data_IF_360309678622
#
_entry.id   IF_360309678622
#
_cell.length_a   1.000
_cell.length_b   1.000
_cell.length_c   1.000
_cell.angle_alpha   90.00
_cell.angle_beta   90.00
_cell.angle_gamma   90.00
#
_symmetry.space_group_name_H-M   'P 1'
#
loop_
_entity.id
_entity.type
_entity.pdbx_description
1 polymer ?
#
# COMPACT_ATOMS: atom_id res chain seq x y z
N UNK A 1 22.18 -3.57 -31.35
CA UNK A 1 23.38 -3.42 -30.08
C UNK A 1 24.26 -5.29 -30.12
N UNK A 2 24.94 -4.76 -30.15
CA UNK A 2 25.89 -6.42 -30.59
C UNK A 2 26.26 -7.42 -29.36
N UNK A 3 25.78 -6.73 -27.95
CA UNK A 3 26.05 -7.56 -26.85
C UNK A 3 24.11 -7.35 -26.36
N UNK A 4 23.68 -8.52 -26.67
CA UNK A 4 22.27 -8.81 -25.67
C UNK A 4 22.36 -9.31 -24.42
N UNK A 5 23.79 -8.76 -23.47
CA UNK A 5 23.77 -9.37 -22.35
C UNK A 5 22.81 -8.88 -21.16
N UNK A 6 21.66 -9.97 -20.74
CA UNK A 6 20.77 -9.72 -19.72
C UNK A 6 21.48 -8.59 -18.76
N UNK A 7 21.09 -7.13 -18.33
CA UNK A 7 21.59 -6.24 -17.47
C UNK A 7 21.07 -6.26 -16.34
N UNK A 8 19.55 -6.80 -16.18
CA UNK A 8 18.94 -6.41 -14.62
C UNK A 8 17.59 -7.59 -14.63
N UNK A 9 17.06 -8.14 -13.93
CA UNK A 9 16.19 -9.02 -13.79
C UNK A 9 15.78 -8.75 -12.57
N UNK A 10 14.42 -8.50 -12.74
CA UNK A 10 13.61 -8.52 -11.59
C UNK A 10 12.61 -9.43 -11.67
N UNK A 11 12.08 -10.00 -10.37
CA UNK A 11 11.01 -10.95 -9.98
C UNK A 11 10.22 -10.22 -9.14
N UNK A 12 9.03 -10.70 -9.23
CA UNK A 12 7.94 -10.60 -8.41
C UNK A 12 7.28 -11.03 -7.88
N UNK A 13 7.19 -11.46 -6.41
CA UNK A 13 6.32 -12.39 -5.92
C UNK A 13 5.00 -11.77 -5.21
N UNK A 14 3.74 -12.41 -5.53
CA UNK A 14 2.45 -12.16 -4.73
C UNK A 14 1.90 -12.79 -3.85
N UNK A 15 1.48 -11.84 -2.96
CA UNK A 15 0.56 -12.75 -2.04
C UNK A 15 -0.84 -12.27 -2.39
N UNK A 16 -2.16 -13.25 -2.48
CA UNK A 16 -3.03 -13.30 -2.45
C UNK A 16 -4.17 -12.80 -1.36
N UNK A 17 -4.66 -11.40 -1.26
CA UNK A 17 -5.61 -11.11 -0.18
C UNK A 17 -6.54 -11.86 -0.49
N UNK A 18 -7.11 -12.51 1.43
CA UNK A 18 -7.64 -13.78 1.24
C UNK A 18 -9.32 -13.59 0.49
N UNK A 19 -9.72 -14.34 -0.25
CA UNK A 19 -11.10 -14.30 -0.73
C UNK A 19 -11.92 -14.24 -0.13
N UNK A 20 -12.96 -13.71 -0.06
CA UNK A 20 -14.28 -13.24 0.85
C UNK A 20 -14.44 -11.82 1.16
N UNK A 21 -13.29 -10.96 1.02
CA UNK A 21 -13.56 -9.77 1.53
C UNK A 21 -13.71 -8.94 0.60
N UNK A 22 -14.00 -9.12 -0.87
CA UNK A 22 -14.20 -8.50 -1.85
C UNK A 22 -15.20 -8.69 -2.74
N UNK A 23 -16.49 -8.85 -2.55
CA UNK A 23 -17.94 -8.78 -3.16
C UNK A 23 -18.02 -7.66 -3.99
N UNK A 24 -17.67 -7.91 -5.58
CA UNK A 24 -17.73 -6.07 -5.77
C UNK A 24 -19.22 -5.43 -6.33
N UNK A 25 -19.81 -6.73 -6.95
CA UNK A 25 -21.21 -6.58 -7.41
C UNK A 25 -21.68 -7.68 -7.43
N UNK A 26 -23.15 -8.05 -6.83
CA UNK A 26 -24.20 -8.69 -7.54
C UNK A 26 -25.30 -8.19 -8.21
N UNK A 27 -25.15 -8.19 -9.24
CA UNK A 27 -26.39 -8.12 -10.79
C UNK A 27 -27.12 -8.83 -10.74
N UNK A 28 -28.25 -8.59 -10.38
CA UNK A 28 -29.57 -9.08 -10.52
C UNK A 28 -30.30 -8.81 -11.97
N UNK A 29 -30.32 -9.66 -12.71
CA UNK A 29 -30.92 -9.16 -14.22
C UNK A 29 -32.35 -9.74 -14.01
N UNK A 30 -33.28 -9.13 -14.12
CA UNK A 30 -34.56 -10.03 -14.69
C UNK A 30 -35.36 -9.63 -15.81
N UNK A 31 -35.22 -10.38 -16.43
CA UNK A 31 -35.64 -10.54 -17.38
C UNK A 31 -37.58 -10.93 -17.34
N UNK A 32 -38.32 -10.23 -18.36
CA UNK A 32 -40.15 -10.13 -18.13
C UNK A 32 -40.10 -11.10 -19.49
N UNK A 33 -40.68 -12.17 -20.03
CA UNK A 33 -41.00 -12.04 -20.90
C UNK A 33 -42.80 -12.59 -21.00
N UNK A 34 -43.21 -11.28 -21.82
CA UNK A 34 -44.92 -11.06 -21.87
C UNK A 34 -45.02 -11.81 -22.83
N UNK A 35 -45.95 -12.82 -23.33
CA UNK A 35 -46.18 -13.47 -24.30
C UNK A 35 -47.91 -12.80 -24.20
N UNK A 36 -48.14 -12.05 -25.21
CA UNK A 36 -49.18 -11.44 -25.55
C UNK A 36 -50.70 -12.42 -25.84
N UNK A 37 -50.44 -13.63 -25.94
CA UNK A 37 -51.51 -14.76 -26.04
C UNK A 37 -51.89 -15.33 -24.71
N UNK A 38 -50.95 -15.60 -23.78
CA UNK A 38 -51.01 -16.17 -22.47
C UNK A 38 -50.39 -15.67 -21.60
N UNK A 39 -51.41 -15.13 -20.63
CA UNK A 39 -50.91 -14.60 -19.47
C UNK A 39 -50.32 -15.26 -18.21
N UNK A 40 -48.94 -15.89 -18.83
CA UNK A 40 -47.79 -16.39 -18.14
C UNK A 40 -46.13 -15.57 -17.93
N UNK A 41 -46.64 -14.74 -17.04
CA UNK A 41 -45.29 -13.98 -16.63
C UNK A 41 -44.11 -14.93 -16.34
N UNK A 42 -43.57 -15.57 -16.67
CA UNK A 42 -42.39 -15.84 -16.52
C UNK A 42 -41.23 -15.48 -16.28
N UNK A 43 -41.04 -15.23 -14.24
CA UNK A 43 -39.41 -14.27 -14.37
C UNK A 43 -38.64 -14.94 -14.37
N UNK A 44 -37.39 -15.01 -15.07
CA UNK A 44 -36.32 -15.26 -15.29
C UNK A 44 -35.22 -14.13 -14.48
N UNK A 45 -34.43 -14.44 -13.44
CA UNK A 45 -33.43 -13.96 -12.56
C UNK A 45 -32.13 -14.66 -13.22
N UNK A 46 -31.46 -13.78 -13.24
CA UNK A 46 -30.26 -14.71 -13.22
C UNK A 46 -28.93 -13.23 -11.98
N UNK A 47 -28.91 -14.41 -11.46
CA UNK A 47 -27.77 -13.88 -10.38
C UNK A 47 -26.43 -13.74 -10.58
N UNK A 48 -25.61 -12.81 -11.14
CA UNK A 48 -23.94 -13.03 -11.31
C UNK A 48 -23.56 -12.20 -10.37
N UNK A 49 -22.75 -13.10 -9.57
CA UNK A 49 -21.65 -12.29 -8.73
C UNK A 49 -20.35 -12.11 -8.99
N UNK A 50 -19.82 -11.07 -9.15
CA UNK A 50 -18.31 -11.49 -9.64
C UNK A 50 -17.64 -11.12 -8.30
N UNK A 51 -16.30 -11.87 -8.31
CA UNK A 51 -15.25 -11.72 -7.59
C UNK A 51 -14.02 -11.01 -7.92
N UNK A 52 -13.74 -10.06 -7.36
CA UNK A 52 -12.32 -9.51 -7.73
C UNK A 52 -11.36 -10.28 -6.59
N UNK A 53 -10.22 -10.50 -7.21
CA UNK A 53 -9.15 -11.22 -6.72
C UNK A 53 -7.87 -10.02 -6.44
N UNK A 54 -7.64 -9.72 -5.37
CA UNK A 54 -6.76 -8.81 -5.01
C UNK A 54 -5.22 -9.45 -5.08
N UNK A 55 -4.32 -8.67 -5.37
CA UNK A 55 -2.51 -8.90 -5.01
C UNK A 55 -2.06 -8.04 -4.47
N UNK A 56 -1.66 -8.07 -3.49
CA UNK A 56 -0.22 -7.27 -2.76
C UNK A 56 1.12 -7.94 -3.05
N UNK A 57 1.96 -7.09 -3.33
CA UNK A 57 3.07 -7.71 -3.45
C UNK A 57 3.89 -7.98 -2.18
N UNK A 58 4.45 -9.33 -2.48
CA UNK A 58 5.08 -9.69 -0.91
C UNK A 58 6.35 -9.63 -0.81
N UNK A 59 7.02 -9.78 -1.83
CA UNK A 59 8.81 -9.22 -2.13
C UNK A 59 8.71 -9.11 -4.08
N UNK A 60 10.09 -8.69 -3.75
CA UNK A 60 11.17 -8.00 -4.81
C UNK A 60 12.49 -8.37 -4.91
N UNK A 61 12.76 -9.53 -5.82
CA UNK A 61 14.51 -9.44 -6.27
C UNK A 61 14.89 -9.09 -7.59
N UNK A 62 15.62 -8.37 -7.37
CA UNK A 62 16.24 -7.56 -8.76
C UNK A 62 18.14 -7.84 -8.58
N UNK A 63 18.23 -8.41 -9.28
CA UNK A 63 19.36 -8.77 -9.59
C UNK A 63 20.14 -8.01 -10.98
N UNK A 64 21.14 -7.52 -10.27
CA UNK A 64 22.16 -6.37 -11.76
C UNK A 64 23.18 -7.31 -11.80
N UNK A 65 23.42 -7.05 -13.02
CA UNK A 65 24.93 -7.76 -13.85
C UNK A 65 25.46 -6.44 -14.54
N UNK A 66 26.48 -6.57 -13.95
CA UNK A 66 27.57 -6.04 -14.33
C UNK A 66 28.12 -5.83 -15.99
N UNK A 67 28.29 -4.57 -16.74
CA UNK A 67 28.97 -5.24 -17.91
C UNK A 67 30.79 -5.75 -17.82
N UNK A 68 30.83 -5.54 -16.36
CA UNK A 68 32.51 -6.22 -16.56
C UNK A 68 32.64 -7.20 -15.27
N UNK A 69 32.76 -8.26 -15.19
CA UNK A 69 32.48 -9.56 -13.80
C UNK A 69 31.44 -9.88 -13.84
N UNK A 70 31.57 -10.98 -13.03
CA UNK A 70 31.21 -12.58 -12.96
C UNK A 70 29.79 -12.36 -11.56
N UNK A 71 30.22 -11.22 -10.72
CA UNK A 71 29.45 -11.27 -9.76
C UNK A 71 27.80 -10.69 -9.79
N UNK A 72 26.49 -11.43 -9.71
CA UNK A 72 25.30 -9.96 -10.14
C UNK A 72 25.73 -9.66 -8.82
N UNK A 73 25.00 -8.67 -8.84
CA UNK A 73 24.38 -7.88 -6.98
C UNK A 73 23.00 -8.25 -7.22
N UNK A 74 22.66 -8.71 -6.00
CA UNK A 74 21.08 -9.16 -5.92
C UNK A 74 20.48 -8.03 -4.50
N UNK A 75 19.58 -6.96 -4.99
CA UNK A 75 18.64 -6.56 -3.98
C UNK A 75 17.60 -7.02 -3.57
N UNK A 76 16.96 -7.41 -2.65
CA UNK A 76 15.70 -8.33 -1.97
C UNK A 76 15.03 -7.16 -0.97
N UNK A 77 13.74 -7.21 -2.00
CA UNK A 77 12.34 -6.40 -0.99
C UNK A 77 11.28 -6.88 -0.08
N UNK A 78 11.29 -6.84 1.05
CA UNK A 78 10.07 -7.45 1.43
C UNK A 78 9.05 -6.49 1.57
N UNK A 79 7.71 -7.00 1.36
CA UNK A 79 6.68 -5.77 2.11
C UNK A 79 5.59 -6.58 2.75
N UNK A 80 4.96 -5.68 3.81
CA UNK A 80 3.87 -5.66 4.48
C UNK A 80 2.86 -4.83 4.57
N UNK A 81 1.61 -5.07 4.95
CA UNK A 81 0.59 -4.07 5.01
C UNK A 81 -0.06 -4.27 5.56
N UNK A 82 -0.80 -3.25 6.54
CA UNK A 82 -1.54 -3.06 7.65
C UNK A 82 -3.05 -3.75 7.09
N UNK A 83 -3.69 -3.33 7.84
CA UNK A 83 -5.07 -4.29 8.35
C UNK A 83 -5.88 -3.60 6.72
N UNK A 84 -5.77 -2.25 6.46
CA UNK A 84 -6.65 -1.52 5.32
C UNK A 84 -5.10 -2.03 4.34
N UNK A 85 -4.67 -2.81 4.21
CA UNK A 85 -3.99 -2.94 2.91
C UNK A 85 -2.92 -2.02 2.66
N UNK A 86 -2.49 -1.33 3.03
CA UNK A 86 -1.53 -0.04 2.75
C UNK A 86 -0.31 -0.59 3.29
N UNK A 87 0.76 0.25 2.12
CA UNK A 87 1.88 -0.73 2.98
C UNK A 87 2.77 0.04 4.13
N UNK A 88 2.99 -0.99 5.33
CA UNK A 88 3.35 -0.83 6.18
C UNK A 88 4.46 -0.78 6.20
N UNK A 89 5.66 -1.56 5.82
CA UNK A 89 7.02 -1.89 6.15
C UNK A 89 7.39 -2.34 4.50
N UNK A 90 8.64 -1.95 4.28
CA UNK A 90 9.71 -2.93 3.30
C UNK A 90 10.71 -2.86 4.13
N UNK A 91 11.11 -3.99 4.00
CA UNK A 91 12.72 -4.77 4.60
C UNK A 91 13.33 -5.12 3.15
N UNK A 92 14.70 -4.78 3.42
CA UNK A 92 15.72 -5.23 2.59
C UNK A 92 17.13 -4.82 2.70
N UNK A 93 17.86 -5.78 2.05
CA UNK A 93 19.05 -5.07 1.81
C UNK A 93 19.41 -4.48 0.64
N UNK A 94 20.53 -3.56 0.72
CA UNK A 94 21.15 -2.46 -0.29
C UNK A 94 22.15 -3.16 -1.10
N UNK A 95 23.19 -2.68 -2.05
CA UNK A 95 23.90 -3.50 -2.40
C UNK A 95 25.18 -3.49 -1.38
N UNK A 96 25.54 -2.80 -1.00
CA UNK A 96 26.33 -2.57 0.31
C UNK A 96 26.24 -4.28 1.07
N UNK A 97 25.19 -4.35 0.92
CA UNK A 97 25.12 -5.31 1.94
C UNK A 97 24.04 -4.97 3.32
N UNK A 98 24.07 -3.72 3.38
CA UNK A 98 23.70 -3.45 4.99
C UNK A 98 22.20 -3.20 4.89
N UNK A 99 21.05 -3.74 5.82
CA UNK A 99 19.85 -3.90 5.98
C UNK A 99 19.00 -2.29 6.08
N UNK A 100 18.09 -2.30 4.89
CA UNK A 100 17.18 -0.94 5.12
C UNK A 100 16.37 -1.47 5.28
N UNK A 101 15.16 -0.54 6.18
CA UNK A 101 14.20 -0.76 6.89
C UNK A 101 13.22 0.67 6.59
N UNK A 102 12.14 0.92 5.67
CA UNK A 102 11.05 1.55 5.73
C UNK A 102 9.79 1.11 6.14
N UNK A 103 9.47 1.72 6.99
CA UNK A 103 8.28 2.09 7.93
C UNK A 103 7.32 3.19 7.66
N UNK A 104 6.03 2.62 7.81
CA UNK A 104 4.85 3.71 7.68
C UNK A 104 3.88 3.64 8.83
N UNK A 105 3.37 4.53 9.57
CA UNK A 105 2.16 4.69 10.52
C UNK A 105 0.98 5.64 9.36
N UNK A 106 0.08 5.03 9.31
CA UNK A 106 -0.91 5.42 9.10
C UNK A 106 -2.03 6.40 9.96
N UNK A 107 -2.18 7.76 10.23
CA UNK A 107 -3.14 8.60 11.15
C UNK A 107 -3.97 7.16 11.59
N UNK A 108 -4.82 7.27 10.71
CA UNK A 108 -6.09 6.29 11.02
C UNK A 108 -6.29 4.86 11.87
N UNK A 109 -4.62 4.71 11.64
CA UNK A 109 -4.17 3.60 12.91
C UNK A 109 -4.18 3.78 14.30
N UNK A 110 -3.73 5.43 14.81
CA UNK A 110 -3.66 5.79 15.53
C UNK A 110 -4.72 6.12 16.69
N UNK A 111 -4.70 5.69 18.06
CA UNK A 111 -6.21 6.49 18.49
C UNK A 111 -6.16 7.75 18.85
N UNK A 112 -5.17 8.31 18.28
CA UNK A 112 -5.64 10.15 18.59
C UNK A 112 -6.62 10.83 17.01
N UNK A 113 -6.26 10.22 16.48
CA UNK A 113 -6.77 9.99 14.69
C UNK A 113 -8.10 9.33 14.33
N UNK A 114 -8.67 8.76 15.76
CA UNK A 114 -9.61 7.27 15.44
C UNK A 114 -10.86 8.12 14.25
N UNK A 115 -10.96 9.54 14.78
CA UNK A 115 -12.38 10.09 13.72
C UNK A 115 -11.61 9.92 12.28
N UNK A 116 -10.36 9.97 11.57
CA UNK A 116 -10.14 9.40 10.84
C UNK A 116 -10.45 8.77 10.14
N UNK A 117 -10.40 7.08 10.89
CA UNK A 117 -11.08 5.96 10.36
C UNK A 117 -12.46 5.72 10.28
N UNK A 118 -13.13 6.98 11.34
CA UNK A 118 -14.80 6.49 11.10
C UNK A 118 -15.22 7.21 10.20
N UNK A 119 -14.12 8.28 9.37
CA UNK A 119 -14.74 9.18 8.12
C UNK A 119 -14.06 8.46 7.28
N UNK A 120 -13.01 7.16 7.33
CA UNK A 120 -13.05 6.51 6.25
C UNK A 120 -11.61 7.23 5.51
N UNK A 121 -10.95 8.09 6.54
CA UNK A 121 -10.19 9.16 5.54
C UNK A 121 -8.79 8.42 6.27
N UNK A 122 -7.98 7.41 5.21
CA UNK A 122 -7.21 6.41 5.72
C UNK A 122 -5.55 6.27 5.21
N UNK A 123 -5.96 7.28 4.01
CA UNK A 123 -4.28 7.33 3.47
C UNK A 123 -2.81 8.75 4.44
N UNK A 124 -4.05 9.54 5.28
CA UNK A 124 -2.16 10.31 5.79
C UNK A 124 -1.62 8.87 6.55
N UNK A 125 -0.58 9.81 5.89
CA UNK A 125 1.11 9.35 7.17
C UNK A 125 0.92 9.76 8.11
N UNK A 126 1.06 9.18 9.62
CA UNK A 126 1.39 9.82 10.35
C UNK A 126 3.12 9.95 11.10
N UNK A 127 3.56 9.06 10.44
CA UNK A 127 5.46 8.70 10.44
C UNK A 127 5.77 8.10 9.60
N UNK A 128 6.85 8.18 8.86
CA UNK A 128 7.56 7.74 7.52
C UNK A 128 9.16 7.43 8.36
N UNK A 129 9.63 6.13 8.59
CA UNK A 129 10.94 5.98 8.99
C UNK A 129 11.69 5.36 8.31
N UNK A 130 12.68 5.96 7.93
CA UNK A 130 13.61 4.68 6.88
C UNK A 130 15.02 4.83 7.67
N UNK A 131 15.38 3.52 7.60
CA UNK A 131 16.45 3.31 8.19
C UNK A 131 17.36 2.49 7.80
N UNK A 132 18.79 2.74 7.80
CA UNK A 132 19.77 2.01 7.22
C UNK A 132 21.22 1.57 7.88
N UNK A 133 21.20 0.37 8.41
CA UNK A 133 22.32 0.06 9.36
C UNK A 133 21.88 0.61 10.44
N UNK A 134 22.71 1.36 11.28
CA UNK A 134 22.53 1.47 12.63
C UNK A 134 21.92 3.23 12.99
N UNK A 135 21.60 3.91 11.22
CA UNK A 135 20.88 5.03 11.37
C UNK A 135 20.21 5.04 11.05
N UNK A 136 18.59 6.29 11.22
CA UNK A 136 17.81 6.31 10.90
C UNK A 136 17.45 7.67 10.62
N UNK A 137 16.44 8.41 9.76
CA UNK A 137 15.51 9.24 9.73
C UNK A 137 14.40 8.85 9.79
N UNK A 138 13.29 9.68 10.90
CA UNK A 138 11.71 9.39 10.64
C UNK A 138 10.81 10.61 10.81
N UNK A 139 10.39 11.10 9.71
CA UNK A 139 9.39 11.97 9.66
C UNK A 139 7.96 11.65 10.68
N UNK A 140 7.68 13.10 10.96
CA UNK A 140 6.71 12.38 11.49
C UNK A 140 5.51 13.65 11.18
N UNK A 141 3.88 13.60 10.99
CA UNK A 141 3.14 14.52 10.91
C UNK A 141 1.90 14.44 11.74
N UNK A 142 1.81 15.35 12.32
CA UNK A 142 0.43 15.77 13.04
C UNK A 142 -0.65 16.39 12.65
N UNK A 143 -1.51 16.20 12.82
CA UNK A 143 -3.26 16.18 12.69
C UNK A 143 -4.12 17.36 13.01
N UNK A 144 -4.79 18.06 12.86
CA UNK A 144 -5.82 18.40 13.49
C UNK A 144 -7.17 18.67 12.89
N UNK A 145 -8.10 18.81 13.59
CA UNK A 145 -9.68 19.31 13.13
C UNK A 145 -10.12 17.95 12.05
N UNK A 146 -11.71 17.72 12.15
CA UNK A 146 -12.70 17.40 11.31
C UNK A 146 -11.71 17.03 9.64
N UNK A 147 -10.90 17.92 9.68
CA UNK A 147 -10.31 17.98 8.09
C UNK A 147 -9.10 17.45 8.19
N UNK A 148 -8.28 16.29 7.68
CA UNK A 148 -6.74 15.97 8.20
C UNK A 148 -6.02 17.50 7.38
N UNK A 149 -5.80 18.77 8.09
CA UNK A 149 -4.75 19.53 8.22
C UNK A 149 -3.74 18.95 9.06
N UNK A 150 -2.27 19.30 7.93
CA UNK A 150 -0.92 18.73 8.91
C UNK A 150 -1.07 19.81 9.86
N UNK A 151 -1.11 19.87 11.24
CA UNK A 151 -0.36 21.04 11.96
C UNK A 151 1.00 21.23 12.61
N UNK A 152 1.66 20.04 12.15
CA UNK A 152 2.65 19.67 12.50
C UNK A 152 3.59 18.90 11.80
N UNK A 153 4.90 19.36 11.12
CA UNK A 153 6.31 18.32 10.61
C UNK A 153 7.07 18.11 11.21
N UNK A 154 7.85 17.46 11.85
CA UNK A 154 8.94 17.35 12.38
C UNK A 154 10.02 16.16 11.71
N UNK A 155 11.38 16.07 11.49
CA UNK A 155 12.40 15.35 11.54
C UNK A 155 13.29 14.59 12.68
N UNK A 156 13.58 13.43 12.78
CA UNK A 156 14.01 13.17 14.03
C UNK A 156 15.57 11.88 13.22
N UNK A 157 16.31 12.62 13.62
CA UNK A 157 17.46 11.72 12.65
C UNK A 157 18.55 11.16 14.03
N UNK A 158 18.40 10.25 14.36
CA UNK A 158 19.26 9.70 15.04
C UNK A 158 19.17 10.14 16.38
N UNK A 159 17.96 10.27 16.96
CA UNK A 159 17.87 11.42 18.07
C UNK A 159 17.47 12.41 18.78
N UNK A 160 18.02 13.60 17.33
CA UNK A 160 18.09 14.60 17.11
C UNK A 160 16.93 15.03 16.29
N UNK A 161 15.48 16.20 16.93
CA UNK A 161 14.46 16.12 16.93
C UNK A 161 14.60 17.93 15.98
N UNK A 162 13.98 17.88 14.74
CA UNK A 162 13.99 19.34 14.20
C UNK A 162 12.45 19.34 13.65
N UNK A 163 11.87 20.94 14.51
CA UNK A 163 10.27 20.71 13.83
C UNK A 163 10.67 21.71 12.64
N UNK A 164 9.92 21.28 11.90
CA UNK A 164 9.93 22.32 10.38
C UNK A 164 8.52 23.33 10.23
N UNK A 165 7.45 22.88 10.88
CA UNK A 165 6.24 23.35 10.22
C UNK A 165 5.42 23.26 11.46
N UNK A 166 4.77 24.48 11.74
CA UNK A 166 3.73 24.36 12.83
C UNK A 166 2.88 25.37 12.24
N UNK A 167 1.59 24.88 12.19
CA UNK A 167 -0.08 25.41 11.79
C UNK A 167 -0.12 26.18 13.43
N UNK A 168 -0.20 27.51 13.68
CA UNK A 168 -1.16 28.28 14.74
C UNK A 168 -2.73 28.39 13.66
N UNK A 169 -3.41 27.78 15.22
CA UNK A 169 -4.79 28.01 14.75
C UNK A 169 -5.67 29.17 14.32
N UNK A 170 -6.01 29.32 13.18
CA UNK A 170 -6.46 30.91 13.11
C UNK A 170 -7.58 30.57 13.84
N UNK A 171 -8.04 31.37 14.76
CA UNK A 171 -9.39 31.37 15.40
C UNK A 171 -10.34 32.43 14.49
#
# INVERSE_FOLDING_TARGET
>A
DVNDRLRKKVNYRYKEVTPGSFVTADQMVLFFCTDLDNFMLGKVGTLTRTYTHAYLTDSVIETLYPQSGNTAFVIEKAYQYNKYKQLSQIAGRNSDGKSTLTEYVYAATLPEYKWMEEAHILSPVSSKKEQTGGSYLKEVYQYMGPIPYIKQISTDRDGYVHKHYTVQAVD
#
